data_IF_099829442540
#
_entry.id   IF_099829442540
#
_cell.length_a   1.000
_cell.length_b   1.000
_cell.length_c   1.000
_cell.angle_alpha   90.00
_cell.angle_beta   90.00
_cell.angle_gamma   90.00
#
_symmetry.space_group_name_H-M   'P 1'
#
loop_
_entity.id
_entity.type
_entity.pdbx_description
1 polymer ?
#
# COMPACT_ATOMS: atom_id res chain seq x y z
N UNK A 1 12.45 -27.24 3.21
CA UNK A 1 12.69 -26.14 1.89
C UNK A 1 14.02 -26.49 0.98
N UNK A 2 14.19 -27.78 0.72
CA UNK A 2 15.56 -27.95 0.32
C UNK A 2 15.68 -28.95 -0.68
N UNK A 3 14.48 -28.85 -1.51
CA UNK A 3 14.38 -28.92 -3.04
C UNK A 3 14.51 -27.32 -4.27
N UNK A 4 15.99 -27.28 -4.73
CA UNK A 4 16.29 -26.39 -5.70
C UNK A 4 14.75 -26.11 -6.60
N UNK A 5 13.77 -25.55 -6.25
CA UNK A 5 12.63 -25.07 -7.45
C UNK A 5 13.11 -24.41 -8.86
N UNK A 6 14.24 -23.96 -8.67
CA UNK A 6 14.94 -23.42 -10.33
C UNK A 6 15.82 -24.76 -10.60
N UNK A 7 14.92 -25.84 -11.44
CA UNK A 7 16.05 -26.75 -12.21
C UNK A 7 17.37 -25.85 -13.11
N UNK A 8 18.69 -26.58 -12.84
CA UNK A 8 19.58 -26.18 -13.12
C UNK A 8 19.87 -25.41 -14.78
N UNK A 9 19.73 -23.67 -14.23
CA UNK A 9 18.57 -22.91 -15.16
C UNK A 9 19.22 -22.48 -16.49
N UNK A 10 18.70 -22.65 -17.26
CA UNK A 10 19.36 -22.07 -19.15
C UNK A 10 20.01 -21.16 -19.41
N UNK A 11 20.16 -19.86 -18.05
CA UNK A 11 20.98 -19.06 -17.62
C UNK A 11 22.77 -19.58 -17.40
N UNK A 12 22.64 -20.76 -17.05
CA UNK A 12 24.16 -21.37 -16.61
C UNK A 12 25.00 -21.13 -18.37
N UNK A 13 24.07 -22.16 -19.29
CA UNK A 13 24.41 -22.16 -20.71
C UNK A 13 24.71 -21.03 -21.72
N UNK A 14 23.28 -19.96 -20.87
CA UNK A 14 23.91 -18.87 -21.26
C UNK A 14 25.23 -17.57 -21.19
N UNK A 15 25.94 -17.90 -19.39
CA UNK A 15 27.08 -17.51 -19.30
C UNK A 15 28.01 -18.56 -19.70
N UNK A 16 28.08 -19.16 -20.28
CA UNK A 16 29.15 -20.08 -20.95
C UNK A 16 29.32 -19.97 -22.33
N UNK A 17 27.92 -19.66 -23.18
CA UNK A 17 28.05 -19.84 -24.29
C UNK A 17 28.23 -17.72 -24.87
N UNK A 18 28.14 -17.04 -23.71
CA UNK A 18 28.26 -15.85 -23.59
C UNK A 18 30.44 -15.61 -23.11
N UNK A 19 30.81 -16.46 -22.82
CA UNK A 19 31.82 -16.23 -22.24
C UNK A 19 32.92 -17.20 -23.26
N UNK A 20 32.44 -18.08 -24.02
CA UNK A 20 33.06 -18.77 -25.24
C UNK A 20 32.63 -17.90 -26.63
N UNK A 21 31.97 -16.54 -26.46
CA UNK A 21 31.81 -15.40 -27.57
C UNK A 21 32.74 -14.53 -27.47
N UNK A 22 32.79 -14.04 -26.15
CA UNK A 22 33.92 -13.38 -25.80
C UNK A 22 35.41 -13.69 -25.75
N UNK A 23 35.87 -14.80 -25.79
CA UNK A 23 37.08 -15.64 -25.87
C UNK A 23 37.25 -15.39 -27.72
N UNK A 24 36.55 -16.29 -28.41
CA UNK A 24 36.45 -16.99 -29.72
C UNK A 24 36.09 -16.24 -31.09
N UNK A 25 35.51 -14.75 -30.93
CA UNK A 25 34.47 -14.18 -32.27
C UNK A 25 35.27 -13.01 -32.14
N UNK A 26 35.64 -12.48 -33.22
CA UNK A 26 36.04 -11.61 -34.26
C UNK A 26 34.82 -10.36 -34.02
N UNK A 27 33.65 -10.89 -34.46
CA UNK A 27 32.97 -10.24 -34.02
C UNK A 27 31.90 -9.29 -33.05
N UNK A 28 32.56 -9.99 -31.76
CA UNK A 28 32.58 -9.29 -30.55
C UNK A 28 33.49 -7.97 -30.29
N UNK A 29 34.52 -7.88 -30.97
CA UNK A 29 35.62 -7.01 -30.92
C UNK A 29 34.70 -5.56 -30.59
N UNK A 30 34.15 -5.14 -31.42
CA UNK A 30 33.53 -3.71 -31.54
C UNK A 30 32.19 -3.38 -29.64
N UNK A 31 31.81 -4.73 -29.44
CA UNK A 31 30.90 -4.85 -27.93
C UNK A 31 31.64 -6.05 -26.44
N UNK A 32 33.17 -5.65 -26.74
CA UNK A 32 33.65 -6.35 -25.67
C UNK A 32 33.53 -6.05 -24.42
N UNK A 33 33.28 -4.29 -24.47
CA UNK A 33 32.87 -3.79 -23.20
C UNK A 33 31.36 -4.21 -22.53
N UNK A 34 30.54 -3.77 -23.51
CA UNK A 34 28.95 -4.64 -23.19
C UNK A 34 28.79 -5.70 -22.87
N UNK A 35 29.30 -7.07 -23.35
CA UNK A 35 29.22 -8.16 -22.98
C UNK A 35 30.38 -8.63 -22.18
N UNK A 36 31.43 -8.14 -21.69
CA UNK A 36 31.66 -8.30 -20.23
C UNK A 36 31.45 -7.96 -19.09
N UNK A 37 30.98 -6.55 -19.66
CA UNK A 37 29.94 -5.30 -18.17
C UNK A 37 28.52 -6.76 -18.09
N UNK A 38 27.68 -7.38 -19.19
CA UNK A 38 26.77 -7.97 -18.74
C UNK A 38 27.13 -9.33 -18.32
N UNK A 39 28.29 -9.91 -18.42
CA UNK A 39 28.88 -10.91 -17.80
C UNK A 39 29.13 -10.89 -16.72
N UNK A 40 29.88 -9.64 -16.26
CA UNK A 40 30.19 -9.42 -14.41
C UNK A 40 28.92 -9.20 -14.08
N UNK A 41 27.63 -8.68 -14.26
CA UNK A 41 26.84 -8.15 -13.91
C UNK A 41 25.90 -9.62 -13.44
N UNK A 42 25.74 -10.86 -14.55
CA UNK A 42 24.94 -11.89 -14.63
C UNK A 42 26.05 -13.15 -13.73
N UNK A 43 27.18 -13.02 -13.75
CA UNK A 43 27.95 -13.60 -12.52
C UNK A 43 27.83 -13.58 -11.03
N UNK A 44 28.09 -12.07 -10.67
CA UNK A 44 27.62 -11.64 -9.85
C UNK A 44 26.41 -11.47 -8.99
N UNK A 45 25.39 -11.20 -9.62
CA UNK A 45 24.11 -11.51 -9.14
C UNK A 45 23.63 -12.88 -9.31
N UNK A 46 24.04 -13.62 -9.89
CA UNK A 46 23.98 -15.19 -9.68
C UNK A 46 24.63 -15.55 -8.69
N UNK A 47 25.88 -15.17 -8.21
CA UNK A 47 26.58 -15.85 -7.30
C UNK A 47 26.17 -15.36 -6.01
N UNK A 48 25.61 -14.34 -5.88
CA UNK A 48 24.39 -13.47 -4.58
C UNK A 48 23.47 -14.30 -4.40
N UNK A 49 22.83 -15.34 -5.53
CA UNK A 49 21.98 -16.06 -5.03
C UNK A 49 22.18 -17.65 -4.74
N UNK A 50 23.89 -17.95 -4.35
CA UNK A 50 24.29 -19.02 -3.88
C UNK A 50 24.65 -18.92 -2.32
N UNK A 51 24.96 -19.90 -1.66
CA UNK A 51 25.21 -20.51 -0.44
C UNK A 51 26.72 -19.97 -0.50
N UNK A 52 27.47 -20.01 -1.49
CA UNK A 52 28.82 -19.23 -1.67
C UNK A 52 29.44 -18.17 -0.93
N UNK A 53 28.41 -17.04 -1.69
CA UNK A 53 28.21 -15.70 -0.90
C UNK A 53 28.01 -15.28 0.15
N UNK A 54 27.19 -16.72 1.36
CA UNK A 54 27.18 -16.11 2.65
C UNK A 54 28.02 -15.16 3.57
N UNK A 55 29.57 -15.61 3.24
CA UNK A 55 29.98 -14.35 4.11
C UNK A 55 29.84 -12.68 3.50
N UNK A 56 29.96 -12.70 2.09
CA UNK A 56 29.57 -11.17 1.52
C UNK A 56 27.82 -10.70 2.45
N UNK A 57 26.69 -11.53 2.69
CA UNK A 57 25.83 -11.51 2.82
C UNK A 57 25.97 -10.85 4.39
N UNK A 58 26.68 -11.62 4.85
CA UNK A 58 26.83 -11.24 6.59
C UNK A 58 27.50 -10.06 6.92
N UNK A 59 28.52 -9.52 6.13
CA UNK A 59 29.09 -8.22 6.09
C UNK A 59 28.28 -7.36 5.85
N UNK A 60 27.20 -7.00 5.19
CA UNK A 60 26.82 -6.69 4.71
C UNK A 60 24.98 -6.36 4.92
N UNK A 61 24.83 -7.42 5.38
CA UNK A 61 23.55 -7.80 6.33
C UNK A 61 22.42 -6.38 6.65
N UNK A 62 23.53 -5.27 7.77
CA UNK A 62 23.26 -4.34 8.10
C UNK A 62 22.42 -3.30 6.74
N UNK A 63 23.19 -2.97 5.44
CA UNK A 63 22.13 -2.76 4.49
C UNK A 63 21.63 -3.60 3.37
N UNK A 64 21.93 -4.71 2.76
CA UNK A 64 21.36 -5.50 2.25
C UNK A 64 20.30 -6.61 2.67
N UNK A 65 20.68 -6.77 3.97
CA UNK A 65 19.66 -7.46 4.57
C UNK A 65 18.30 -7.23 4.42
N UNK A 66 18.02 -5.83 4.22
CA UNK A 66 17.07 -5.32 3.68
C UNK A 66 16.31 -5.37 2.79
N UNK A 67 17.36 -6.44 1.40
CA UNK A 67 16.74 -6.39 0.36
C UNK A 67 15.94 -7.91 0.50
N UNK A 68 15.74 -8.73 1.56
CA UNK A 68 14.60 -9.85 1.67
C UNK A 68 15.34 -10.99 0.41
N UNK A 69 15.56 -12.03 0.71
CA UNK A 69 16.09 -13.22 -0.07
C UNK A 69 17.35 -12.59 -1.06
N UNK A 70 18.16 -14.12 -1.06
CA UNK A 70 19.36 -13.86 -2.15
C UNK A 70 18.67 -13.57 -3.49
N UNK A 71 17.53 -14.35 -3.84
CA UNK A 71 16.57 -14.42 -5.24
C UNK A 71 16.76 -13.52 -5.76
N UNK A 72 16.38 -12.19 -5.10
CA UNK A 72 16.01 -10.57 -6.01
C UNK A 72 17.48 -9.83 -6.54
N UNK A 73 18.31 -10.68 -6.73
CA UNK A 73 19.26 -10.51 -7.42
C UNK A 73 19.03 -10.85 -8.96
N UNK A 74 17.79 -11.86 -9.53
CA UNK A 74 17.52 -12.37 -10.47
C UNK A 74 16.95 -11.33 -11.01
N UNK A 75 16.31 -10.07 -10.55
CA UNK A 75 15.95 -8.89 -11.11
C UNK A 75 16.95 -8.37 -12.12
N UNK A 76 18.43 -8.17 -11.79
CA UNK A 76 19.71 -7.84 -12.23
C UNK A 76 19.97 -9.23 -12.94
N UNK A 77 20.08 -10.14 -12.95
CA UNK A 77 20.43 -11.00 -13.69
C UNK A 77 19.33 -11.57 -15.07
N UNK A 78 18.83 -11.05 -15.20
CA UNK A 78 17.41 -10.51 -15.71
C UNK A 78 18.01 -9.81 -17.26
N UNK A 79 17.96 -8.73 -16.89
CA UNK A 79 18.26 -7.48 -18.55
C UNK A 79 19.81 -8.22 -18.46
N UNK A 80 20.94 -8.59 -18.10
CA UNK A 80 22.37 -8.99 -18.28
C UNK A 80 22.06 -10.40 -18.96
N UNK A 81 21.22 -11.30 -18.30
CA UNK A 81 20.73 -12.46 -19.20
C UNK A 81 20.31 -12.42 -20.91
N UNK A 82 18.92 -11.33 -20.98
CA UNK A 82 18.95 -10.96 -22.24
C UNK A 82 19.39 -10.50 -23.29
N UNK A 83 20.57 -9.92 -22.98
CA UNK A 83 21.77 -9.05 -23.28
C UNK A 83 22.33 -10.32 -23.45
N UNK A 84 23.35 -11.05 -23.12
CA UNK A 84 23.72 -12.06 -23.12
C UNK A 84 23.37 -13.00 -24.60
N UNK A 85 21.86 -13.27 -24.51
CA UNK A 85 20.85 -14.17 -25.29
C UNK A 85 20.99 -13.39 -26.59
N UNK A 86 20.75 -12.16 -26.99
CA UNK A 86 21.12 -11.17 -27.92
C UNK A 86 21.80 -10.66 -28.37
N UNK A 87 23.02 -11.02 -27.57
CA UNK A 87 24.50 -10.89 -28.02
C UNK A 87 24.76 -12.27 -28.71
N UNK A 88 24.80 -13.17 -28.29
CA UNK A 88 24.95 -15.23 -28.44
C UNK A 88 24.07 -14.94 -30.40
N UNK A 89 22.46 -14.48 -30.24
CA UNK A 89 22.06 -14.90 -31.32
C UNK A 89 22.65 -13.79 -32.71
N UNK A 90 23.25 -12.57 -32.18
CA UNK A 90 24.09 -11.92 -33.16
C UNK A 90 25.22 -12.30 -33.82
N UNK A 91 25.86 -12.93 -32.80
CA UNK A 91 27.38 -13.75 -33.24
C UNK A 91 26.90 -15.15 -33.64
N UNK A 92 25.98 -15.74 -33.90
CA UNK A 92 25.84 -16.76 -34.26
C UNK A 92 25.00 -16.66 -35.60
N UNK A 93 24.27 -15.48 -35.97
CA UNK A 93 23.69 -15.36 -36.89
C UNK A 93 24.26 -13.87 -37.89
N UNK A 94 25.61 -13.74 -37.51
CA UNK A 94 26.51 -12.35 -38.23
C UNK A 94 27.15 -13.06 -39.63
N UNK A 95 26.90 -13.83 -40.29
CA UNK A 95 27.48 -14.56 -41.65
C UNK A 95 25.74 -14.79 -42.59
N UNK A 96 24.78 -14.83 -41.53
CA UNK A 96 23.53 -14.71 -42.39
C UNK A 96 23.27 -13.64 -43.15
N UNK A 97 22.57 -13.76 -44.28
CA UNK A 97 21.92 -12.81 -45.04
C UNK A 97 20.92 -12.26 -44.45
N UNK A 98 20.24 -11.11 -44.39
CA UNK A 98 19.02 -10.07 -43.73
C UNK A 98 18.40 -10.97 -43.50
N UNK A 99 17.75 -11.47 -44.55
CA UNK A 99 16.53 -12.35 -44.01
C UNK A 99 16.57 -13.88 -43.06
N UNK A 100 18.01 -14.45 -43.35
CA UNK A 100 18.01 -15.40 -42.33
C UNK A 100 18.45 -14.95 -41.07
N UNK A 101 19.00 -13.97 -40.49
CA UNK A 101 19.13 -13.04 -39.23
C UNK A 101 17.41 -13.06 -38.66
N UNK A 102 17.19 -12.35 -39.77
CA UNK A 102 15.08 -11.92 -38.91
C UNK A 102 14.83 -13.31 -39.00
N UNK A 103 14.79 -13.97 -39.27
CA UNK A 103 14.02 -15.75 -39.05
C UNK A 103 14.63 -16.24 -37.85
N UNK A 104 16.03 -16.37 -37.98
CA UNK A 104 16.26 -17.16 -36.53
C UNK A 104 16.40 -16.08 -35.87
N UNK A 105 16.45 -14.57 -35.48
CA UNK A 105 15.77 -13.87 -34.12
C UNK A 105 14.55 -14.10 -34.07
N UNK A 106 13.78 -14.17 -34.72
CA UNK A 106 12.47 -14.10 -34.52
C UNK A 106 12.09 -15.96 -34.03
N UNK A 107 12.62 -17.09 -34.88
CA UNK A 107 12.64 -18.40 -33.83
C UNK A 107 13.30 -18.12 -32.51
N UNK A 108 14.18 -17.41 -32.62
CA UNK A 108 14.31 -17.85 -30.92
C UNK A 108 13.63 -16.97 -29.77
N UNK A 109 13.31 -15.56 -30.22
CA UNK A 109 12.21 -14.72 -29.51
C UNK A 109 11.21 -15.70 -29.40
N UNK A 110 10.56 -16.67 -30.22
CA UNK A 110 9.46 -17.69 -30.40
C UNK A 110 9.91 -18.33 -28.97
N UNK A 111 10.81 -19.36 -29.38
CA UNK A 111 11.17 -20.10 -28.40
C UNK A 111 11.24 -19.70 -27.25
N UNK A 112 11.97 -18.42 -26.55
CA UNK A 112 11.79 -17.74 -25.33
C UNK A 112 10.73 -17.32 -25.09
N UNK A 113 9.05 -17.19 -25.86
CA UNK A 113 8.28 -16.38 -25.51
C UNK A 113 7.32 -18.09 -25.11
N UNK A 114 7.91 -18.80 -25.51
CA UNK A 114 7.23 -20.36 -25.37
C UNK A 114 7.39 -21.19 -24.53
N UNK A 115 9.16 -21.09 -24.00
CA UNK A 115 9.71 -21.20 -22.52
C UNK A 115 8.43 -20.38 -21.80
N UNK A 116 8.60 -19.12 -21.91
CA UNK A 116 8.10 -18.35 -20.69
C UNK A 116 6.33 -18.65 -20.72
N UNK A 117 5.98 -19.06 -21.94
CA UNK A 117 4.50 -19.63 -21.69
C UNK A 117 4.28 -20.74 -20.69
N UNK A 118 5.24 -21.83 -21.25
CA UNK A 118 5.48 -23.00 -20.85
C UNK A 118 5.26 -23.08 -19.10
N UNK A 119 6.22 -21.95 -18.59
CA UNK A 119 6.39 -22.13 -17.36
C UNK A 119 5.01 -21.10 -16.36
N UNK A 120 4.58 -20.98 -17.20
CA UNK A 120 3.21 -19.84 -16.34
C UNK A 120 1.93 -20.71 -16.08
N UNK A 121 1.84 -21.00 -14.87
CA UNK A 121 0.68 -21.90 -14.30
C UNK A 121 -0.43 -20.96 -14.78
N UNK A 122 -1.21 -21.87 -15.92
CA UNK A 122 -2.59 -21.83 -16.33
C UNK A 122 -3.94 -22.40 -15.21
N UNK A 123 -3.66 -22.79 -14.10
CA UNK A 123 -4.62 -22.99 -12.78
C UNK A 123 -5.18 -22.02 -12.92
N UNK A 124 -6.53 -21.57 -12.74
CA UNK A 124 -7.23 -20.59 -12.26
C UNK A 124 -7.12 -20.69 -10.36
N UNK A 125 -6.85 -19.59 -10.24
CA UNK A 125 -7.05 -19.79 -8.62
C UNK A 125 -8.54 -19.66 -7.89
N UNK A 126 -8.35 -20.37 -7.04
CA UNK A 126 -9.88 -21.38 -6.57
C UNK A 126 -10.71 -20.31 -5.70
N UNK A 127 -10.45 -18.55 -6.29
CA UNK A 127 -11.40 -17.80 -5.54
C UNK A 127 -12.16 -17.05 -7.19
N UNK A 128 -13.16 -16.57 -6.60
CA UNK A 128 -13.94 -16.06 -7.57
C UNK A 128 -13.99 -14.54 -7.49
N UNK A 129 -14.05 -13.67 -8.41
CA UNK A 129 -12.89 -12.25 -8.37
C UNK A 129 -14.10 -11.60 -7.59
N UNK A 130 -15.58 -11.91 -7.21
CA UNK A 130 -16.16 -11.42 -5.96
C UNK A 130 -15.90 -11.63 -4.81
N UNK A 131 -15.08 -12.84 -4.57
CA UNK A 131 -14.51 -13.13 -3.18
C UNK A 131 -13.24 -12.09 -3.03
N UNK A 132 -12.07 -11.34 -3.58
CA UNK A 132 -11.47 -10.64 -3.62
C UNK A 132 -11.96 -8.99 -3.13
N UNK A 133 -11.85 -9.44 -1.87
CA UNK A 133 -12.31 -7.47 -0.96
C UNK A 133 -10.72 -7.33 -0.03
N UNK A 134 -11.28 -6.12 0.19
CA UNK A 134 -10.25 -6.09 1.11
C UNK A 134 -10.18 -6.49 2.02
N UNK A 135 -11.87 -7.05 2.94
CA UNK A 135 -12.43 -7.27 3.82
C UNK A 135 -11.80 -8.97 3.79
N UNK A 136 -12.15 -9.47 2.77
CA UNK A 136 -11.26 -11.18 2.58
C UNK A 136 -9.73 -11.25 2.97
N UNK A 137 -9.46 -10.02 2.19
CA UNK A 137 -7.80 -9.64 2.70
C UNK A 137 -7.44 -9.83 3.36
N UNK A 138 -7.71 -8.74 4.36
CA UNK A 138 -7.54 -8.40 5.74
C UNK A 138 -7.72 -9.89 6.83
N UNK A 139 -8.83 -10.81 6.42
CA UNK A 139 -9.19 -11.97 7.19
C UNK A 139 -8.39 -12.78 6.69
N UNK A 140 -7.73 -13.02 5.66
CA UNK A 140 -6.77 -14.03 5.46
C UNK A 140 -5.47 -13.31 5.93
N UNK A 141 -5.30 -12.33 5.93
CA UNK A 141 -3.75 -11.83 7.00
C UNK A 141 -3.75 -12.10 8.37
N UNK A 142 -5.10 -12.09 8.98
CA UNK A 142 -6.00 -11.79 10.54
C UNK A 142 -5.70 -13.71 10.77
N UNK A 143 -5.82 -14.43 9.64
CA UNK A 143 -6.01 -15.71 9.64
C UNK A 143 -4.14 -16.41 9.93
N UNK A 144 -3.55 -15.64 9.29
CA UNK A 144 -2.06 -16.38 9.16
C UNK A 144 -0.99 -15.31 10.02
N UNK A 145 -1.96 -14.15 11.13
CA UNK A 145 -1.04 -13.45 11.83
C UNK A 145 -0.04 -13.08 11.27
N UNK A 146 -0.23 -11.84 10.08
CA UNK A 146 0.28 -11.21 9.28
C UNK A 146 -0.33 -9.95 9.08
N UNK A 147 0.62 -8.75 8.72
CA UNK A 147 0.10 -7.60 8.68
C UNK A 147 0.51 -6.73 7.46
N UNK A 148 -0.60 -6.32 6.86
CA UNK A 148 0.10 -6.42 4.96
C UNK A 148 -0.21 -6.87 4.07
N UNK A 149 -1.00 -6.61 3.02
CA UNK A 149 -1.24 -7.86 1.81
C UNK A 149 0.12 -8.64 1.21
N UNK A 150 1.26 -8.45 2.22
CA UNK A 150 2.28 -9.29 1.48
C UNK A 150 2.64 -10.30 2.33
N UNK A 151 3.47 -11.41 2.05
CA UNK A 151 3.97 -12.42 2.71
C UNK A 151 4.63 -12.07 3.91
N UNK A 152 4.46 -12.45 5.20
CA UNK A 152 5.61 -12.15 6.33
C UNK A 152 6.74 -11.68 6.27
N UNK A 153 6.93 -10.49 6.31
CA UNK A 153 7.79 -9.76 5.82
C UNK A 153 7.91 -7.98 5.82
N UNK A 154 6.42 -7.48 6.14
CA UNK A 154 6.76 -6.11 6.06
C UNK A 154 7.37 -5.54 6.98
N UNK A 155 7.78 -4.16 7.07
CA UNK A 155 8.89 -3.21 7.50
C UNK A 155 7.39 -2.51 8.24
N UNK A 156 7.52 -3.11 9.58
CA UNK A 156 6.98 -1.92 10.38
C UNK A 156 7.79 -0.96 11.19
N UNK A 157 7.39 0.46 11.61
CA UNK A 157 8.34 1.33 11.81
C UNK A 157 8.85 0.83 13.09
N UNK A 158 10.19 1.43 13.51
CA UNK A 158 10.91 0.71 14.88
C UNK A 158 10.51 0.76 16.17
N UNK A 159 9.02 1.82 16.40
CA UNK A 159 8.66 1.90 17.17
C UNK A 159 7.56 0.84 18.10
N UNK A 160 7.03 0.39 16.85
CA UNK A 160 6.44 -1.13 16.94
C UNK A 160 7.08 -1.68 17.70
N UNK A 161 6.76 -1.93 18.80
CA UNK A 161 7.24 -3.09 19.85
C UNK A 161 6.43 -4.60 19.97
N UNK A 162 5.45 -4.15 19.99
CA UNK A 162 3.78 -5.51 19.55
C UNK A 162 4.61 -6.65 18.76
N UNK A 163 4.54 -7.45 19.00
CA UNK A 163 4.39 -9.31 18.24
C UNK A 163 3.99 -9.30 16.93
N UNK A 164 4.64 -9.07 16.11
CA UNK A 164 3.86 -9.18 14.30
C UNK A 164 2.42 -9.78 14.49
N UNK A 165 2.61 -10.81 14.77
CA UNK A 165 1.51 -11.81 14.51
C UNK A 165 0.54 -10.93 15.74
N UNK A 166 0.50 -10.75 16.44
CA UNK A 166 -0.81 -9.99 17.87
C UNK A 166 -1.17 -8.77 17.09
N UNK A 167 -0.65 -8.14 16.38
CA UNK A 167 -1.29 -6.74 15.58
C UNK A 167 -2.29 -7.16 15.15
N UNK A 168 -3.58 -6.41 15.59
CA UNK A 168 -5.13 -6.76 15.18
C UNK A 168 -5.72 -8.28 16.14
N UNK A 169 -4.79 -8.48 17.04
CA UNK A 169 -5.46 -9.29 17.94
C UNK A 169 -4.92 -8.71 19.34
N UNK A 170 -5.93 -8.99 20.36
CA UNK A 170 -5.32 -8.53 21.76
C UNK A 170 -4.31 -8.53 22.05
N UNK A 171 -3.57 -7.44 23.47
CA UNK A 171 -2.39 -6.78 23.32
C UNK A 171 -1.46 -8.47 23.69
N UNK A 172 -0.31 -8.45 23.13
CA UNK A 172 0.04 -9.95 23.73
C UNK A 172 0.91 -9.51 25.09
N UNK A 173 0.86 -8.35 25.29
CA UNK A 173 1.59 -7.84 26.83
C UNK A 173 0.70 -6.29 27.05
N UNK A 174 0.27 -6.35 28.80
CA UNK A 174 0.05 -5.27 28.94
C UNK A 174 0.61 -3.92 28.65
N UNK A 175 -0.34 -2.76 27.94
CA UNK A 175 -0.20 -2.00 27.66
C UNK A 175 -0.01 -0.66 28.29
N UNK A 176 1.27 -0.03 28.50
CA UNK A 176 1.70 1.20 29.04
C UNK A 176 0.97 2.26 28.61
N UNK A 177 -0.47 2.23 28.69
CA UNK A 177 -0.84 3.58 27.90
C UNK A 177 -2.34 4.16 28.97
N UNK A 178 -2.43 5.50 29.13
CA UNK A 178 -3.45 6.43 29.87
C UNK A 178 -4.58 5.10 30.08
N UNK A 179 -5.35 4.69 31.17
CA UNK A 179 -7.27 4.34 31.49
C UNK A 179 -8.00 5.50 31.61
N UNK A 180 -7.38 6.38 31.91
CA UNK A 180 -8.31 7.79 32.77
C UNK A 180 -9.23 8.34 31.17
N UNK A 181 -10.36 8.31 31.98
CA UNK A 181 -11.52 8.96 30.75
C UNK A 181 -11.03 10.13 30.64
N UNK A 182 -11.01 10.72 29.35
CA UNK A 182 -10.71 12.13 28.77
C UNK A 182 -12.44 13.23 28.15
N UNK A 183 -12.09 14.08 28.94
CA UNK A 183 -13.18 15.04 28.20
C UNK A 183 -12.72 15.35 27.34
N UNK A 184 -13.08 15.26 25.60
CA UNK A 184 -12.56 16.02 24.29
C UNK A 184 -13.51 15.33 23.37
N UNK A 185 -14.00 16.45 22.48
CA UNK A 185 -14.23 16.71 21.31
C UNK A 185 -13.35 16.40 19.64
N UNK A 186 -13.29 15.34 19.22
CA UNK A 186 -12.34 15.67 17.81
C UNK A 186 -13.36 15.31 16.70
N UNK A 187 -14.34 16.44 15.72
CA UNK A 187 -14.50 16.07 14.95
C UNK A 187 -13.64 15.86 13.71
N UNK A 188 -14.18 15.23 12.76
CA UNK A 188 -13.74 14.58 11.57
C UNK A 188 -13.97 15.52 10.00
N UNK A 189 -13.44 16.40 9.95
CA UNK A 189 -13.74 17.81 8.91
C UNK A 189 -13.26 16.97 7.14
N UNK A 190 -12.19 16.45 6.98
CA UNK A 190 -11.55 16.28 5.51
C UNK A 190 -10.81 14.59 6.47
N UNK A 191 -11.02 14.16 5.11
CA UNK A 191 -10.40 12.69 5.16
C UNK A 191 -9.57 11.88 4.08
N UNK A 192 -8.27 12.05 3.95
CA UNK A 192 -7.75 11.27 2.57
C UNK A 192 -6.49 10.28 3.28
N UNK A 193 -5.65 9.71 2.32
CA UNK A 193 -5.11 8.28 1.93
C UNK A 193 -3.50 9.35 2.89
N UNK A 194 -3.11 10.42 2.52
CA UNK A 194 -1.92 10.97 3.12
C UNK A 194 -2.10 12.42 4.11
N UNK A 195 -3.19 12.59 3.82
CA UNK A 195 -3.98 13.87 5.13
C UNK A 195 -5.10 13.61 5.89
N UNK A 196 -5.26 14.21 6.98
CA UNK A 196 -6.80 14.66 7.88
C UNK A 196 -6.88 15.64 8.45
N UNK A 197 -8.31 16.28 8.71
CA UNK A 197 -8.39 17.59 9.71
C UNK A 197 -9.13 16.87 10.31
N UNK A 198 -9.13 17.67 11.89
CA UNK A 198 -9.93 17.72 12.98
C UNK A 198 -9.84 18.90 13.88
N UNK A 199 -11.67 18.95 13.72
CA UNK A 199 -11.78 20.62 14.61
C UNK A 199 -11.51 19.65 16.32
N UNK A 200 -10.84 19.46 16.95
CA UNK A 200 -10.56 19.75 18.18
C UNK A 200 -10.59 20.32 19.60
N UNK A 201 -12.09 20.08 20.28
CA UNK A 201 -12.08 20.99 21.72
C UNK A 201 -12.12 19.89 22.97
N UNK A 202 -11.20 20.37 24.21
CA UNK A 202 -10.82 19.82 25.34
C UNK A 202 -10.99 20.89 26.20
N UNK A 203 -11.60 20.62 27.46
CA UNK A 203 -11.42 21.27 28.53
C UNK A 203 -10.07 21.31 29.52
N UNK A 204 -9.37 20.27 29.12
CA UNK A 204 -7.89 20.28 30.12
C UNK A 204 -6.87 19.91 28.79
N UNK A 205 -5.77 19.94 29.13
CA UNK A 205 -4.68 19.26 28.30
C UNK A 205 -4.63 17.76 28.37
N UNK A 206 -4.76 17.11 26.77
CA UNK A 206 -4.67 16.00 26.53
C UNK A 206 -4.17 15.42 25.79
N UNK A 207 -3.69 14.11 25.31
CA UNK A 207 -2.97 13.86 23.42
C UNK A 207 -4.61 13.39 23.02
N UNK A 208 -4.12 13.61 21.30
CA UNK A 208 -4.72 12.84 20.85
C UNK A 208 -4.18 11.51 20.14
N UNK A 209 -4.69 10.53 19.51
CA UNK A 209 -3.76 9.83 19.07
C UNK A 209 -4.35 9.31 17.95
N UNK A 210 -3.58 9.19 16.60
CA UNK A 210 -4.32 8.65 15.51
C UNK A 210 -3.88 7.06 15.25
N UNK A 211 -5.55 6.54 14.99
CA UNK A 211 -5.17 4.79 14.40
C UNK A 211 -4.29 4.59 13.41
N UNK A 212 -3.03 5.08 13.48
CA UNK A 212 -1.70 4.73 12.28
C UNK A 212 -0.47 4.83 12.94
N UNK A 213 0.35 3.94 12.11
CA UNK A 213 1.98 4.21 13.29
C UNK A 213 2.21 5.37 12.61
N UNK A 214 3.32 5.73 13.93
CA UNK A 214 3.88 6.53 14.19
C UNK A 214 4.92 6.51 12.91
N UNK A 215 5.26 7.23 11.95
CA UNK A 215 6.89 7.55 11.01
C UNK A 215 6.63 8.85 10.93
N UNK A 216 8.12 9.42 10.77
CA UNK A 216 8.77 10.96 10.48
C UNK A 216 8.20 11.28 9.57
N UNK A 217 7.73 11.05 8.80
CA UNK A 217 7.06 11.45 7.30
C UNK A 217 5.59 12.33 8.21
N UNK A 218 4.58 11.63 8.35
CA UNK A 218 3.56 11.94 9.29
C UNK A 218 3.78 13.22 10.02
N UNK A 219 3.67 14.40 9.89
CA UNK A 219 3.75 15.57 10.52
C UNK A 219 2.17 15.99 10.69
N UNK A 220 2.12 16.55 12.05
CA UNK A 220 0.82 17.08 12.59
C UNK A 220 1.32 19.03 12.99
N UNK A 221 0.05 19.81 12.46
CA UNK A 221 0.02 20.84 12.77
C UNK A 221 -1.19 20.77 14.07
N UNK A 222 -0.93 21.72 14.84
CA UNK A 222 -1.94 22.52 15.53
C UNK A 222 -2.16 24.20 15.28
N UNK A 223 -3.83 24.44 14.93
CA UNK A 223 -3.59 26.24 14.62
C UNK A 223 -2.80 25.93 13.43
N UNK A 224 -2.21 25.48 12.60
CA UNK A 224 -1.40 26.12 11.49
C UNK A 224 0.41 25.73 12.58
N UNK A 225 0.41 25.72 13.21
CA UNK A 225 1.89 25.24 13.87
C UNK A 225 2.12 23.90 13.58
N UNK A 226 3.52 24.22 13.45
CA UNK A 226 4.21 22.38 13.34
C UNK A 226 4.08 22.05 14.80
N UNK A 227 3.49 20.34 15.57
CA UNK A 227 3.41 19.95 16.73
C UNK A 227 4.73 18.89 16.50
N UNK A 228 4.97 18.67 17.78
CA UNK A 228 6.12 17.72 17.79
C UNK A 228 5.03 16.13 17.99
N UNK A 229 5.25 15.10 16.97
CA UNK A 229 4.32 14.40 17.19
C UNK A 229 5.09 13.08 17.72
N UNK A 230 4.69 12.05 18.56
CA UNK A 230 5.51 11.00 18.91
C UNK A 230 4.55 9.59 19.00
N UNK A 231 5.60 8.58 18.89
CA UNK A 231 4.77 7.12 19.28
C UNK A 231 4.00 6.96 20.28
N UNK A 232 3.36 6.50 20.24
CA UNK A 232 2.47 5.97 21.58
C UNK A 232 1.83 4.61 21.48
N UNK A 233 2.45 3.77 22.89
CA UNK A 233 2.03 2.28 23.13
C UNK A 233 2.72 1.35 21.95
N UNK A 234 2.49 -0.31 22.60
CA UNK A 234 3.26 -0.91 21.90
C UNK A 234 3.15 -1.23 19.96
N UNK A 235 2.19 -0.30 19.91
CA UNK A 235 1.45 -0.01 18.34
C UNK A 235 2.65 0.91 17.50
N UNK A 236 3.10 1.36 19.03
CA UNK A 236 4.26 3.16 18.40
C UNK A 236 3.25 4.10 17.23
N UNK A 237 1.89 4.56 18.10
CA UNK A 237 1.04 4.94 16.94
C UNK A 237 1.40 6.35 17.16
N UNK A 238 0.80 7.18 16.15
CA UNK A 238 0.89 8.38 15.92
C UNK A 238 0.40 9.33 16.72
N UNK A 239 0.70 10.22 18.19
CA UNK A 239 0.31 10.97 18.63
C UNK A 239 0.45 12.60 19.11
N UNK A 240 0.18 13.54 19.40
CA UNK A 240 0.25 14.60 19.71
C UNK A 240 -0.75 15.14 21.12
N UNK A 241 0.50 15.81 21.95
CA UNK A 241 -0.04 16.64 22.87
C UNK A 241 -0.86 17.79 22.51
N UNK A 242 -2.14 18.07 23.14
CA UNK A 242 -2.82 19.51 22.89
C UNK A 242 -2.90 20.29 24.37
N UNK A 243 -2.95 21.29 24.51
CA UNK A 243 -3.07 22.06 25.48
C UNK A 243 -4.78 22.67 25.56
N UNK A 244 -5.14 22.49 26.73
CA UNK A 244 -6.92 23.03 26.91
C UNK A 244 -7.29 24.01 26.06
N UNK A 245 -8.52 24.07 25.25
CA UNK A 245 -8.75 24.62 24.21
C UNK A 245 -9.60 24.14 22.79
N UNK A 246 -9.84 24.83 21.80
CA UNK A 246 -10.29 24.45 20.44
C UNK A 246 -9.66 24.65 19.80
N UNK A 247 -8.87 24.09 18.75
CA UNK A 247 -7.90 23.34 17.81
C UNK A 247 -8.15 23.27 16.82
N UNK A 248 -7.68 23.24 15.55
CA UNK A 248 -7.61 22.90 14.39
C UNK A 248 -6.43 21.83 14.23
N UNK A 249 -6.59 20.37 14.20
CA UNK A 249 -5.61 19.62 14.11
C UNK A 249 -5.45 18.87 12.26
N UNK A 250 -4.35 18.98 11.72
CA UNK A 250 -3.86 18.58 10.69
C UNK A 250 -3.05 17.67 10.66
N UNK A 251 -3.22 16.00 10.35
CA UNK A 251 -2.05 15.27 9.86
C UNK A 251 -1.88 15.57 8.80
N UNK A 252 -0.65 15.38 8.51
CA UNK A 252 -0.52 15.27 6.47
C UNK A 252 1.29 14.82 6.51
N UNK A 253 1.42 13.43 5.45
CA UNK A 253 2.12 13.17 5.19
C UNK A 253 3.38 14.32 4.36
N UNK A 254 4.79 13.98 4.76
CA UNK A 254 5.64 14.90 3.96
C UNK A 254 6.40 14.67 3.89
N UNK A 255 7.58 14.48 2.65
CA UNK A 255 8.69 13.95 2.12
C UNK A 255 9.52 14.14 3.41
N UNK A 256 10.20 13.02 3.79
CA UNK A 256 11.57 13.43 4.44
C UNK A 256 12.68 13.77 3.63
N UNK A 257 14.14 14.04 4.29
CA UNK A 257 15.26 13.83 3.53
C UNK A 257 15.26 12.65 2.99
N UNK A 258 15.53 11.73 3.41
CA UNK A 258 15.33 10.60 2.56
C UNK A 258 14.90 10.22 1.06
N UNK A 259 13.27 10.99 1.24
CA UNK A 259 12.47 10.71 0.57
C UNK A 259 13.17 11.76 -0.66
N UNK A 260 13.42 13.02 -0.24
CA UNK A 260 13.81 14.28 -1.26
C UNK A 260 15.17 13.79 -1.78
N UNK A 261 15.66 13.57 -1.16
CA UNK A 261 16.80 12.52 -1.96
C UNK A 261 17.01 11.54 -3.01
N UNK A 262 16.08 10.72 -2.80
CA UNK A 262 15.45 9.52 -3.70
C UNK A 262 14.90 10.59 -4.98
N UNK A 263 13.90 10.98 -4.44
CA UNK A 263 13.28 11.64 -5.67
C UNK A 263 14.48 12.29 -6.08
N UNK A 264 15.86 13.24 -5.79
CA UNK A 264 16.64 14.26 -6.27
C UNK A 264 17.19 12.98 -7.03
N UNK A 265 18.31 11.87 -6.72
CA UNK A 265 18.41 10.88 -7.53
C UNK A 265 17.67 10.40 -8.68
N UNK A 266 16.48 10.44 -8.88
CA UNK A 266 15.31 9.60 -9.77
C UNK A 266 15.41 10.69 -10.80
N UNK A 267 15.45 11.93 -10.24
CA UNK A 267 15.19 13.36 -11.34
C UNK A 267 16.65 13.48 -12.17
N UNK A 268 17.93 13.20 -11.41
CA UNK A 268 19.74 13.08 -11.95
C UNK A 268 19.50 12.31 -13.08
N UNK A 269 18.78 10.40 -12.57
CA UNK A 269 18.70 9.67 -13.69
C UNK A 269 18.34 9.33 -14.70
N UNK A 270 16.89 10.36 -14.61
CA UNK A 270 16.10 10.86 -15.99
C UNK A 270 16.20 11.86 -16.56
N UNK A 271 17.58 12.65 -16.36
CA UNK A 271 17.88 13.78 -16.91
C UNK A 271 19.24 13.46 -17.68
N UNK A 272 20.02 12.22 -16.61
CA UNK A 272 21.09 11.34 -17.85
C UNK A 272 21.43 10.69 -19.18
N UNK A 273 19.65 9.91 -18.67
CA UNK A 273 19.01 9.07 -19.92
C UNK A 273 18.42 10.08 -21.24
N UNK A 274 18.19 11.24 -20.85
CA UNK A 274 17.97 12.56 -21.69
C UNK A 274 19.07 13.28 -22.17
N UNK A 275 20.58 13.37 -21.39
CA UNK A 275 21.85 13.69 -22.19
C UNK A 275 22.51 12.66 -22.53
N UNK A 276 22.17 11.16 -22.79
CA UNK A 276 22.33 10.41 -23.40
C UNK A 276 21.82 10.27 -24.79
N UNK A 277 20.46 10.32 -24.39
CA UNK A 277 19.74 10.76 -25.88
C UNK A 277 20.08 11.48 -26.83
N UNK A 278 20.20 13.03 -26.13
CA UNK A 278 20.84 13.62 -27.11
C UNK A 278 22.40 13.82 -27.68
N UNK A 279 22.72 13.12 -26.98
CA UNK A 279 24.50 12.66 -27.41
C UNK A 279 24.52 11.84 -28.90
N UNK A 280 23.34 10.38 -28.02
CA UNK A 280 22.71 9.78 -29.22
C UNK A 280 22.40 10.47 -30.60
N UNK A 281 21.87 11.00 -30.73
CA UNK A 281 21.38 12.24 -31.48
C UNK A 281 21.77 12.38 -32.44
N UNK A 282 23.28 12.69 -32.65
CA UNK A 282 24.27 13.05 -33.76
C UNK A 282 24.87 12.21 -34.43
N UNK A 283 24.56 10.69 -34.04
CA UNK A 283 25.41 9.44 -34.09
C UNK A 283 24.29 8.64 -34.69
N UNK A 284 23.22 8.46 -33.77
CA UNK A 284 22.14 7.90 -34.52
C UNK A 284 20.96 8.71 -34.20
N UNK A 285 20.22 9.43 -35.21
CA UNK A 285 19.13 10.12 -35.05
C UNK A 285 17.74 9.82 -35.23
N UNK A 286 17.61 8.21 -35.71
CA UNK A 286 16.25 7.61 -35.58
C UNK A 286 16.00 6.98 -34.44
N UNK A 287 17.16 6.39 -33.83
CA UNK A 287 16.71 5.86 -32.50
C UNK A 287 17.08 6.56 -31.50
N UNK A 288 17.57 7.68 -31.46
CA UNK A 288 17.70 9.04 -30.69
C UNK A 288 16.18 9.57 -30.33
N UNK A 289 15.52 9.89 -31.76
CA UNK A 289 14.02 10.06 -31.77
C UNK A 289 13.28 9.09 -31.05
N UNK A 290 13.07 8.22 -31.26
CA UNK A 290 12.58 6.63 -30.67
C UNK A 290 12.42 7.10 -29.28
N UNK A 291 14.10 7.06 -28.55
CA UNK A 291 14.18 7.16 -27.21
C UNK A 291 13.38 8.56 -26.31
N UNK A 292 13.73 9.67 -27.16
CA UNK A 292 13.37 10.57 -26.79
C UNK A 292 11.69 10.77 -26.61
N UNK A 293 10.76 10.31 -27.47
CA UNK A 293 9.70 9.82 -27.45
C UNK A 293 9.17 9.05 -26.27
N UNK A 294 9.87 8.14 -26.15
CA UNK A 294 9.48 7.24 -25.31
C UNK A 294 9.88 7.70 -23.76
N UNK A 295 10.86 8.50 -23.55
CA UNK A 295 11.22 8.85 -22.55
C UNK A 295 10.32 10.37 -22.27
N UNK A 296 10.30 10.85 -23.24
CA UNK A 296 8.26 12.29 -23.23
C UNK A 296 7.30 11.78 -22.70
N UNK A 297 7.05 10.36 -23.22
CA UNK A 297 6.21 9.67 -22.96
C UNK A 297 6.05 8.92 -21.73
N UNK A 298 6.77 8.55 -21.11
CA UNK A 298 7.50 7.93 -19.35
C UNK A 298 7.35 9.35 -18.69
N UNK A 299 7.91 10.17 -19.25
CA UNK A 299 7.64 11.72 -18.32
C UNK A 299 6.21 12.01 -18.08
N UNK A 300 5.23 12.18 -19.16
CA UNK A 300 4.16 12.24 -19.20
C UNK A 300 3.12 11.57 -18.25
N UNK A 301 3.29 10.27 -18.28
CA UNK A 301 2.69 9.35 -17.10
C UNK A 301 3.08 9.77 -16.23
N UNK A 302 4.55 9.71 -15.30
CA UNK A 302 4.63 9.89 -14.31
C UNK A 302 4.28 10.91 -13.47
N UNK A 303 4.35 12.58 -14.70
CA UNK A 303 3.41 13.53 -13.72
C UNK A 303 2.30 12.98 -13.93
N UNK A 304 1.00 12.18 -14.70
CA UNK A 304 -0.12 11.99 -14.65
C UNK A 304 -0.43 11.12 -13.56
N UNK A 305 0.13 10.44 -13.11
CA UNK A 305 0.36 9.60 -12.19
C UNK A 305 0.68 10.05 -10.60
N UNK A 306 1.47 11.43 -11.00
CA UNK A 306 1.83 12.12 -9.31
C UNK A 306 0.38 13.05 -9.14
N UNK A 307 0.26 13.53 -10.71
CA UNK A 307 -1.15 14.58 -10.16
C UNK A 307 -2.45 13.76 -10.14
N UNK A 308 -2.50 12.52 -10.08
CA UNK A 308 -3.80 11.74 -9.96
C UNK A 308 -3.34 11.57 -8.56
N UNK A 309 -2.16 11.33 -8.04
CA UNK A 309 -1.77 10.66 -6.73
C UNK A 309 -1.65 11.71 -5.77
N UNK A 310 -2.03 13.08 -6.21
CA UNK A 310 -2.33 14.07 -5.13
C UNK A 310 -3.15 14.21 -4.31
N UNK A 311 -3.13 13.80 -2.88
CA UNK A 311 -4.04 13.92 -2.05
C UNK A 311 -5.37 14.20 -2.20
N UNK A 312 -6.04 13.11 -2.52
CA UNK A 312 -7.35 13.01 -2.36
C UNK A 312 -8.12 13.08 -1.22
N UNK A 313 -8.71 14.12 -0.67
CA UNK A 313 -9.01 14.73 0.76
C UNK A 313 -10.52 14.38 0.13
N UNK A 314 -11.45 13.74 0.79
CA UNK A 314 -12.95 13.48 1.26
C UNK A 314 -13.45 14.67 2.35
N UNK A 315 -14.80 15.29 1.82
CA UNK A 315 -15.33 16.17 2.79
C UNK A 315 -15.99 14.97 3.92
N UNK A 316 -15.34 14.90 5.29
CA UNK A 316 -16.55 14.42 6.01
C UNK A 316 -18.02 15.10 6.93
N UNK A 317 -18.74 14.42 6.46
CA UNK A 317 -19.70 15.32 7.05
C UNK A 317 -19.96 14.72 8.84
N UNK A 318 -19.44 15.98 9.30
CA UNK A 318 -19.49 16.17 11.28
C UNK A 318 -20.89 15.89 11.49
N UNK A 319 -20.70 14.82 12.86
CA UNK A 319 -21.63 14.02 13.27
C UNK A 319 -21.39 13.97 15.00
N UNK A 320 -22.43 14.20 15.67
CA UNK A 320 -21.82 14.36 17.43
C UNK A 320 -22.77 13.07 18.05
N UNK A 321 -22.45 12.01 18.28
CA UNK A 321 -23.12 10.71 18.66
C UNK A 321 -22.37 10.38 20.11
N UNK A 322 -22.61 10.75 21.28
CA UNK A 322 -21.77 10.19 22.79
C UNK A 322 -22.39 9.16 22.73
N UNK A 323 -22.00 7.51 22.95
CA UNK A 323 -22.05 6.57 23.46
C UNK A 323 -21.42 5.87 24.83
N UNK A 324 -20.57 7.22 25.46
CA UNK A 324 -20.00 6.75 26.66
C UNK A 324 -18.30 6.78 26.88
N UNK A 325 -17.68 5.55 26.36
CA UNK A 325 -16.46 5.67 26.51
C UNK A 325 -16.17 5.89 25.25
N UNK A 326 -16.68 6.11 23.79
CA UNK A 326 -17.04 6.42 22.38
C UNK A 326 -17.79 7.39 22.08
N UNK A 327 -17.51 8.07 20.57
CA UNK A 327 -18.06 8.85 19.75
C UNK A 327 -18.49 8.75 18.89
N UNK A 328 -19.24 8.99 17.90
CA UNK A 328 -19.14 8.81 16.33
C UNK A 328 -19.12 10.64 16.46
N UNK A 329 -17.96 10.94 15.64
CA UNK A 329 -17.62 12.47 15.13
C UNK A 329 -17.64 12.93 13.50
N UNK A 330 -18.12 11.57 12.70
CA UNK A 330 -18.03 12.02 11.51
C UNK A 330 -18.76 10.49 10.64
N UNK A 331 -19.65 11.16 9.66
CA UNK A 331 -19.73 10.46 8.29
C UNK A 331 -18.98 10.29 6.98
N UNK A 332 -18.37 9.46 6.12
CA UNK A 332 -18.07 9.55 5.13
C UNK A 332 -18.62 8.54 3.61
N UNK A 333 -19.27 9.23 3.05
CA UNK A 333 -20.30 8.29 2.33
C UNK A 333 -19.91 8.94 0.41
N UNK A 334 -18.71 8.09 -0.33
CA UNK A 334 -18.87 8.12 -1.58
C UNK A 334 -19.75 7.75 -2.15
N UNK A 335 -19.99 8.57 -3.31
CA UNK A 335 -21.00 8.00 -4.46
C UNK A 335 -20.62 6.66 -4.82
N UNK A 336 -21.64 6.03 -5.32
CA UNK A 336 -22.01 4.45 -5.24
C UNK A 336 -22.57 4.58 -6.37
N UNK A 337 -22.58 2.83 -6.60
CA UNK A 337 -23.66 2.40 -8.23
C UNK A 337 -24.19 1.26 -7.50
N UNK A 338 -25.30 0.83 -8.53
CA UNK A 338 -26.35 -0.36 -7.77
C UNK A 338 -25.49 -1.59 -8.21
N UNK A 339 -26.02 -2.55 -7.67
CA UNK A 339 -24.98 -3.98 -7.21
C UNK A 339 -23.54 -3.90 -7.18
N UNK A 340 -23.25 -2.67 -6.27
CA UNK A 340 -21.98 -2.48 -5.69
C UNK A 340 -21.70 -2.43 -4.62
N UNK A 341 -20.51 -2.74 -3.96
CA UNK A 341 -20.57 -3.15 -2.59
C UNK A 341 -19.83 -1.44 -2.11
N UNK A 342 -20.28 -0.90 -1.37
CA UNK A 342 -19.77 0.80 -0.61
C UNK A 342 -19.51 0.71 0.54
N UNK A 343 -18.11 1.69 0.45
CA UNK A 343 -17.80 1.39 2.39
C UNK A 343 -17.96 2.82 2.65
N UNK A 344 -18.69 2.42 3.66
CA UNK A 344 -19.21 4.13 4.51
C UNK A 344 -18.23 4.07 5.64
N UNK A 345 -17.95 5.09 5.65
CA UNK A 345 -16.77 5.23 6.60
C UNK A 345 -17.55 5.72 7.72
N UNK A 346 -17.02 5.71 9.02
CA UNK A 346 -18.12 5.55 10.28
C UNK A 346 -16.65 6.56 11.07
N UNK A 347 -16.25 7.63 12.01
CA UNK A 347 -14.94 8.27 12.25
C UNK A 347 -15.14 7.92 13.77
N UNK A 348 -14.17 7.68 14.82
CA UNK A 348 -15.10 7.61 15.82
C UNK A 348 -13.35 8.20 16.83
N UNK A 349 -14.12 8.60 18.02
CA UNK A 349 -13.46 9.00 19.21
C UNK A 349 -13.29 8.13 20.40
N UNK A 350 -12.48 7.66 20.58
CA UNK A 350 -12.52 7.01 21.94
C UNK A 350 -11.91 7.52 23.16
N UNK A 351 -12.84 8.18 24.09
CA UNK A 351 -13.06 8.80 25.16
C UNK A 351 -12.43 7.57 26.68
N UNK A 352 -12.82 6.63 26.70
CA UNK A 352 -12.48 5.86 28.14
C UNK A 352 -12.11 4.65 27.06
N UNK A 353 -11.38 3.80 28.12
CA UNK A 353 -11.02 1.92 27.73
C UNK A 353 -12.74 1.54 27.81
N UNK A 354 -13.04 0.64 26.85
CA UNK A 354 -14.30 0.31 26.86
C UNK A 354 -14.42 -1.38 25.82
N UNK A 355 -15.65 -1.94 25.97
CA UNK A 355 -16.01 -2.97 25.64
C UNK A 355 -16.12 -3.02 23.89
N UNK A 356 -16.30 -4.28 23.45
CA UNK A 356 -16.52 -4.52 21.81
C UNK A 356 -17.77 -3.98 21.94
N UNK A 357 -17.71 -3.26 20.61
CA UNK A 357 -19.30 -2.67 20.37
C UNK A 357 -20.09 -3.45 18.59
N UNK A 358 -20.94 -3.58 18.43
CA UNK A 358 -21.50 -3.56 17.01
C UNK A 358 -21.87 -2.29 16.01
N UNK A 359 -21.46 -1.93 15.46
CA UNK A 359 -22.32 -0.80 14.47
C UNK A 359 -22.95 -1.03 13.33
N UNK A 360 -24.01 -0.45 13.15
CA UNK A 360 -25.03 -0.95 12.46
C UNK A 360 -24.72 0.76 10.91
N UNK A 361 -24.88 0.22 10.24
CA UNK A 361 -25.94 1.46 9.27
C UNK A 361 -26.44 0.95 7.98
N UNK A 362 -27.67 1.62 8.07
CA UNK A 362 -29.44 1.44 7.56
C UNK A 362 -29.08 2.68 6.53
N UNK A 363 -29.24 1.98 5.07
CA UNK A 363 -29.67 2.96 3.99
C UNK A 363 -31.36 2.92 3.54
N UNK A 364 -31.83 4.03 3.85
CA UNK A 364 -33.26 4.07 3.70
C UNK A 364 -33.70 5.21 3.23
N UNK A 365 -34.54 5.20 2.14
CA UNK A 365 -35.25 5.61 1.33
C UNK A 365 -36.10 6.61 1.75
N UNK A 366 -36.54 7.35 0.56
CA UNK A 366 -37.18 8.75 1.07
C UNK A 366 -38.70 8.19 1.64
N UNK A 367 -39.10 7.32 1.58
CA UNK A 367 -40.30 6.66 2.94
C UNK A 367 -39.54 6.44 4.29
N UNK A 368 -38.14 5.94 4.36
CA UNK A 368 -37.46 5.55 5.32
C UNK A 368 -37.51 4.08 5.66
N UNK A 369 -38.16 3.44 4.64
CA UNK A 369 -37.71 2.06 4.64
C UNK A 369 -36.23 1.84 4.42
N UNK A 370 -35.56 0.78 5.55
CA UNK A 370 -34.50 -0.06 4.51
C UNK A 370 -34.18 -0.45 3.64
N UNK A 371 -33.17 0.09 2.71
CA UNK A 371 -33.28 -0.75 1.39
C UNK A 371 -31.82 -1.18 0.89
N UNK A 372 -30.77 -1.44 2.25
CA UNK A 372 -29.81 -1.92 2.30
C UNK A 372 -29.28 -1.99 4.05
N UNK A 373 -28.49 -2.34 4.49
CA UNK A 373 -27.86 -2.70 5.77
C UNK A 373 -26.41 -3.52 5.89
N UNK A 374 -25.81 -3.00 6.66
CA UNK A 374 -24.29 -3.69 7.07
C UNK A 374 -24.65 -3.62 8.67
N UNK A 375 -24.02 -5.02 9.35
CA UNK A 375 -23.93 -5.04 10.43
C UNK A 375 -22.40 -5.83 11.03
N UNK A 376 -21.81 -4.87 11.90
CA UNK A 376 -20.30 -5.61 11.91
C UNK A 376 -19.53 -4.48 13.57
N UNK A 377 -18.17 -5.15 13.40
CA UNK A 377 -17.78 -4.52 14.68
C UNK A 377 -17.18 -2.57 14.48
N UNK A 378 -17.48 -2.47 15.27
CA UNK A 378 -17.54 -0.97 15.52
C UNK A 378 -16.33 -0.11 15.16
N UNK A 379 -14.75 -0.94 15.30
CA UNK A 379 -13.61 -0.69 14.66
C UNK A 379 -12.88 -1.63 13.68
N UNK A 380 -13.56 -2.24 12.87
CA UNK A 380 -13.23 -3.41 12.04
C UNK A 380 -12.75 -5.07 12.61
N UNK A 381 -12.99 -5.73 12.36
CA UNK A 381 -12.51 -6.93 12.71
C UNK A 381 -11.31 -7.52 13.25
N UNK A 382 -10.22 -6.36 12.88
CA UNK A 382 -8.82 -6.95 13.36
C UNK A 382 -8.38 -5.51 14.02
N UNK A 383 -9.38 -4.90 14.98
CA UNK A 383 -9.16 -3.99 16.09
C UNK A 383 -9.98 -4.23 17.47
N UNK A 384 -9.73 -4.91 18.21
CA UNK A 384 -10.02 -5.24 19.64
C UNK A 384 -9.66 -3.81 20.41
N UNK A 385 -11.38 -4.06 21.05
CA UNK A 385 -11.51 -3.01 22.37
C UNK A 385 -10.25 -2.92 23.09
N UNK A 386 -9.59 -4.29 23.78
CA UNK A 386 -8.21 -4.06 24.66
C UNK A 386 -7.57 -3.01 23.86
N UNK A 387 -7.22 -2.35 22.55
CA UNK A 387 -5.96 -1.77 22.17
C UNK A 387 -6.90 -0.21 22.03
N UNK A 388 -8.00 -0.09 22.73
CA UNK A 388 -8.47 1.79 22.80
C UNK A 388 -8.21 2.37 23.62
N UNK A 389 -7.33 3.34 23.19
CA UNK A 389 -6.97 4.21 24.24
C UNK A 389 -7.69 5.78 24.60
N UNK A 390 -7.91 6.22 25.39
CA UNK A 390 -8.66 7.53 25.30
C UNK A 390 -7.72 8.61 24.49
N UNK A 391 -8.27 9.42 23.69
CA UNK A 391 -8.02 10.17 22.88
C UNK A 391 -8.54 9.71 21.10
N UNK A 392 -8.44 8.42 21.27
CA UNK A 392 -7.58 7.45 20.02
C UNK A 392 -8.72 8.30 18.80
N UNK A 393 -8.55 8.42 17.78
CA UNK A 393 -9.24 8.54 16.47
C UNK A 393 -9.15 7.59 15.38
N UNK A 394 -9.93 7.38 15.34
CA UNK A 394 -10.37 6.02 14.58
C UNK A 394 -10.95 5.96 13.30
N UNK A 395 -10.84 5.38 11.72
CA UNK A 395 -11.78 5.02 10.85
C UNK A 395 -12.27 3.85 10.67
N UNK A 396 -13.80 3.47 10.66
CA UNK A 396 -14.03 1.97 10.16
C UNK A 396 -14.79 2.10 9.43
N UNK A 397 -14.36 1.25 7.73
CA UNK A 397 -15.28 1.37 6.98
C UNK A 397 -16.28 0.04 6.71
N UNK A 398 -17.56 0.63 6.80
CA UNK A 398 -18.61 -0.49 6.51
C UNK A 398 -19.09 -0.56 5.22
N UNK A 399 -18.53 -1.92 5.02
CA UNK A 399 -18.97 -2.50 3.65
C UNK A 399 -20.58 -2.83 3.47
N UNK A 400 -21.43 -1.66 2.79
CA UNK A 400 -23.39 -1.92 2.73
C UNK A 400 -23.32 -2.81 1.42
N UNK A 401 -23.36 -3.39 0.76
CA UNK A 401 -23.96 -3.71 -0.64
C UNK A 401 -25.19 -3.81 -0.81
N UNK A 402 -25.11 -2.47 -1.90
CA UNK A 402 -26.13 -2.43 -2.62
C UNK A 402 -26.95 -3.47 -3.39
N UNK A 403 -28.44 -3.49 -3.98
CA UNK A 403 -29.43 -4.15 -4.73
C UNK A 403 -28.99 -3.75 -5.78
N UNK A 404 -28.80 -4.50 -6.60
CA UNK A 404 -28.74 -4.17 -8.32
C UNK A 404 -29.92 -3.67 -9.24
N UNK A 405 -31.26 -3.75 -8.39
CA UNK A 405 -32.42 -3.28 -8.83
C UNK A 405 -32.30 -1.62 -7.89
N UNK A 406 -31.14 -1.26 -7.54
CA UNK A 406 -31.53 0.04 -6.34
C UNK A 406 -31.47 1.07 -7.55
N UNK A 407 -32.81 1.87 -7.43
CA UNK A 407 -32.76 3.05 -7.99
C UNK A 407 -31.71 4.44 -7.77
N UNK A 408 -31.25 5.13 -9.07
CA UNK A 408 -30.15 5.98 -8.92
C UNK A 408 -31.08 7.20 -8.10
N UNK A 409 -30.54 7.81 -6.85
CA UNK A 409 -31.06 8.69 -5.89
C UNK A 409 -30.02 8.74 -4.62
N UNK A 410 -30.71 9.33 -3.52
CA UNK A 410 -30.03 10.15 -2.49
C UNK A 410 -30.82 9.23 -1.21
N UNK A 411 -29.98 8.44 -0.92
CA UNK A 411 -30.60 7.93 0.49
C UNK A 411 -30.24 8.66 1.85
N UNK A 412 -30.86 8.19 2.48
CA UNK A 412 -30.51 8.79 4.02
C UNK A 412 -29.89 7.48 5.04
N UNK A 413 -28.47 8.10 5.70
CA UNK A 413 -28.20 6.98 6.57
C UNK A 413 -28.42 6.90 7.86
N UNK A 414 -28.59 6.03 8.76
CA UNK A 414 -28.84 5.43 10.16
C UNK A 414 -28.12 4.81 10.80
N UNK A 415 -27.32 5.62 11.91
CA UNK A 415 -26.29 4.47 12.44
C UNK A 415 -26.50 4.41 13.55
N UNK A 416 -26.13 3.41 14.07
CA UNK A 416 -25.67 3.16 15.89
C UNK A 416 -25.23 2.42 16.33
N UNK A 417 -24.96 1.97 17.70
CA UNK A 417 -23.99 1.06 17.89
C UNK A 417 -25.57 0.12 18.82
N UNK A 418 -24.62 -1.52 19.13
CA UNK A 418 -25.41 -2.11 20.37
C UNK A 418 -24.06 -2.93 20.80
N UNK A 419 -24.28 -4.23 22.11
CA UNK A 419 -23.21 -4.74 22.57
C UNK A 419 -23.23 -6.47 22.11
N UNK A 420 -22.45 -6.86 21.71
CA UNK A 420 -22.36 -8.43 21.00
C UNK A 420 -23.63 -9.20 21.51
N UNK A 421 -24.63 -9.71 20.88
CA UNK A 421 -25.66 -10.56 21.17
C UNK A 421 -27.03 -9.46 21.70
N UNK A 422 -26.69 -8.27 21.93
CA UNK A 422 -27.98 -7.67 21.84
C UNK A 422 -28.61 -6.75 20.84
N UNK A 423 -28.70 -6.87 19.74
CA UNK A 423 -28.81 -6.27 18.66
C UNK A 423 -31.09 -5.89 18.48
N UNK A 424 -31.37 -6.01 19.14
CA UNK A 424 -32.74 -5.82 19.76
C UNK A 424 -32.72 -4.45 20.49
N UNK A 425 -31.67 -4.20 21.22
CA UNK A 425 -31.19 -3.77 22.61
C UNK A 425 -30.17 -2.22 21.88
N UNK A 426 -30.36 -1.60 21.22
CA UNK A 426 -29.30 -0.38 20.72
C UNK A 426 -29.32 0.40 21.40
N UNK A 427 -27.66 1.34 21.71
CA UNK A 427 -27.52 1.92 22.98
C UNK A 427 -27.88 3.47 22.02
N UNK A 428 -28.54 3.85 23.13
CA UNK A 428 -29.19 5.06 22.93
C UNK A 428 -27.92 6.58 23.06
N UNK A 429 -27.50 6.95 22.32
CA UNK A 429 -26.79 8.44 22.69
C UNK A 429 -26.98 9.71 23.72
N UNK A 430 -26.20 9.92 24.18
CA UNK A 430 -26.76 10.53 25.27
C UNK A 430 -27.42 12.22 24.70
N UNK A 431 -28.28 12.78 25.15
CA UNK A 431 -28.98 13.54 24.75
C UNK A 431 -30.14 13.30 23.43
N UNK A 432 -30.18 12.14 23.13
CA UNK A 432 -31.34 11.76 21.81
C UNK A 432 -32.41 10.84 22.92
N UNK A 433 -33.36 10.96 22.06
CA UNK A 433 -34.96 9.95 22.20
C UNK A 433 -34.77 9.12 21.53
N UNK A 434 -33.78 8.60 20.31
CA UNK A 434 -34.07 7.48 19.76
C UNK A 434 -32.35 6.46 19.95
N UNK A 435 -32.61 5.34 19.44
CA UNK A 435 -30.85 4.70 19.86
C UNK A 435 -30.10 4.48 18.45
N UNK A 436 -30.31 5.58 17.71
CA UNK A 436 -29.68 5.82 16.55
C UNK A 436 -29.30 7.13 15.96
N UNK A 437 -28.40 8.03 15.23
CA UNK A 437 -28.80 9.11 14.08
C UNK A 437 -28.46 9.00 12.67
N UNK A 438 -29.58 9.92 12.89
CA UNK A 438 -29.44 9.82 10.85
C UNK A 438 -28.31 11.17 10.76
N UNK A 439 -27.53 10.56 9.97
CA UNK A 439 -26.48 11.01 9.35
C UNK A 439 -26.29 11.42 8.68
N UNK A 440 -26.02 12.10 7.23
CA UNK A 440 -25.10 11.65 6.04
C UNK A 440 -26.06 11.49 4.98
N UNK A 441 -25.49 11.03 3.79
CA UNK A 441 -26.69 10.51 2.74
C UNK A 441 -25.44 9.87 1.97
N UNK A 442 -25.57 8.62 1.37
CA UNK A 442 -25.54 8.04 0.08
C UNK A 442 -25.58 9.00 -1.49
N UNK A 443 -24.99 9.05 -1.83
CA UNK A 443 -25.28 9.14 -3.84
C UNK A 443 -25.43 8.17 -4.38
N UNK A 444 -26.35 7.18 -4.63
CA UNK A 444 -25.80 6.04 -5.56
C UNK A 444 -26.32 6.84 -7.22
N UNK A 445 -25.60 6.77 -8.14
CA UNK A 445 -25.48 7.34 -9.54
C UNK A 445 -25.69 5.30 -10.54
N UNK A 446 -26.03 5.87 -11.51
CA UNK A 446 -26.09 4.83 -12.58
C UNK A 446 -24.67 4.00 -13.02
#
# INVERSE_FOLDING_TARGET
AADPTVALPGWVALLAAGTLILLGTRAAAGRRTVLASALLVAVAAAWLTTSTSAGFWDRTAPVLGKLQFPWRWLTLLTPAVALLAALLVDAMTFRLGRWQRRTATGLVGLLLLANMAGGLSWQPLPTAAAAVTSESMLAFDAQMGQVGASWTGEFLPRWVTEQRWAIGREPSEQQDVPQTPIAMQALAQSMGYLEARYAVTLPEPAQIVFDRFYFPAWQVTVDGAAQAARPQGSLGLLAVDLPAGSHEVAVAWKATPAVRAGWLLAAVGWLAVLGLLLLARTHRPHLALAGLLLWASAGMVAGMAIAAGSGYAWEVQPVRADYGPVQLTGISAPPARPGTTTAIALHWLVLAPGDAAIAFVHLLDAQGQIVAQYDGPMTGPYRPAARWQPGMVMTTPMPVALPQALAPGRYALRIGLYRPGEADQPLTPAGSAVPFVTGGWLEVRP
#
